data_IF_029160257678
#
_entry.id   IF_029160257678
#
_cell.length_a   1.000
_cell.length_b   1.000
_cell.length_c   1.000
_cell.angle_alpha   90.00
_cell.angle_beta   90.00
_cell.angle_gamma   90.00
#
_symmetry.space_group_name_H-M   'P 1'
#
loop_
_entity.id
_entity.type
_entity.pdbx_description
1 polymer ?
#
# COMPACT_ATOMS: atom_id res chain seq x y z
N UNK A 1 -4.52 -0.24 -12.96
CA UNK A 1 -6.16 0.41 -12.74
C UNK A 1 -5.74 1.81 -12.50
N UNK A 2 -6.37 2.70 -13.50
CA UNK A 2 -6.73 4.13 -13.54
C UNK A 2 -7.28 5.24 -12.18
N UNK A 3 -6.57 5.74 -12.32
CA UNK A 3 -7.41 6.97 -10.96
C UNK A 3 -8.65 7.41 -11.40
N UNK A 4 -9.32 7.63 -12.80
CA UNK A 4 -10.06 8.03 -12.86
C UNK A 4 -11.52 6.80 -12.80
N UNK A 5 -10.67 5.51 -12.71
CA UNK A 5 -11.84 4.09 -12.80
C UNK A 5 -11.95 3.99 -11.48
N UNK A 6 -11.25 4.33 -10.16
CA UNK A 6 -11.44 4.31 -9.07
C UNK A 6 -12.65 4.94 -8.69
N UNK A 7 -12.37 6.83 -9.40
CA UNK A 7 -13.43 7.96 -8.56
C UNK A 7 -14.68 7.61 -9.26
N UNK A 8 -14.71 6.88 -10.65
CA UNK A 8 -15.91 6.32 -10.82
C UNK A 8 -16.36 5.40 -10.10
N UNK A 9 -15.96 4.45 -9.49
CA UNK A 9 -16.28 3.51 -8.88
C UNK A 9 -16.96 3.41 -7.14
N UNK A 10 -16.02 4.73 -7.02
CA UNK A 10 -16.54 5.37 -5.84
C UNK A 10 -17.59 6.15 -5.95
N UNK A 11 -17.75 6.70 -6.80
CA UNK A 11 -18.71 7.70 -7.07
C UNK A 11 -20.35 6.70 -7.06
N UNK A 12 -19.93 6.06 -7.95
CA UNK A 12 -21.22 4.86 -8.19
C UNK A 12 -21.80 4.18 -7.53
N UNK A 13 -20.23 3.76 -6.04
CA UNK A 13 -20.99 3.25 -4.90
C UNK A 13 -21.54 4.18 -4.22
N UNK A 14 -21.33 5.58 -4.28
CA UNK A 14 -21.66 6.28 -3.27
C UNK A 14 -21.04 6.40 -1.43
N UNK A 15 -19.63 5.98 -2.01
CA UNK A 15 -18.51 5.80 -1.06
C UNK A 15 -18.01 7.50 -0.91
N UNK A 16 -17.93 7.57 0.35
CA UNK A 16 -17.11 8.70 0.75
C UNK A 16 -15.45 8.55 1.02
N UNK A 17 -14.62 9.76 -0.16
CA UNK A 17 -13.50 9.47 -0.06
C UNK A 17 -12.83 10.80 0.02
N UNK A 18 -11.36 10.88 0.27
CA UNK A 18 -10.82 12.32 0.30
C UNK A 18 -9.82 12.11 -0.82
N UNK A 19 -9.18 13.15 -0.96
CA UNK A 19 -8.08 13.18 -2.27
C UNK A 19 -6.91 14.24 -1.82
N UNK A 20 -6.37 13.97 -1.22
CA UNK A 20 -4.88 14.26 -1.16
C UNK A 20 -3.49 14.51 -2.28
N UNK A 21 -2.91 15.27 -2.52
CA UNK A 21 -1.14 15.32 -3.57
C UNK A 21 -0.11 15.68 -2.95
N UNK A 22 0.36 14.29 -3.15
CA UNK A 22 1.50 14.72 -2.11
C UNK A 22 2.82 15.20 -3.74
N UNK A 23 3.71 15.96 -3.54
CA UNK A 23 4.56 16.71 -4.71
C UNK A 23 5.43 15.59 -5.15
N UNK A 24 6.08 14.74 -4.29
CA UNK A 24 7.27 14.10 -4.37
C UNK A 24 8.41 14.76 -5.27
N UNK A 25 8.89 15.44 -4.42
CA UNK A 25 9.71 16.03 -4.78
C UNK A 25 11.63 15.51 -5.16
N UNK A 26 11.31 14.33 -5.34
CA UNK A 26 12.74 13.86 -5.09
C UNK A 26 12.75 12.90 -6.49
N UNK A 27 11.76 12.57 -7.43
CA UNK A 27 11.46 12.09 -8.53
C UNK A 27 12.39 12.82 -9.60
N UNK A 28 12.70 11.72 -11.39
CA UNK A 28 13.25 12.31 -12.17
C UNK A 28 12.11 11.61 -13.54
N UNK A 29 10.78 12.81 -14.01
CA UNK A 29 10.94 13.74 -13.34
C UNK A 29 10.27 13.88 -12.16
N UNK A 30 9.46 15.24 -11.52
CA UNK A 30 8.95 15.35 -10.52
C UNK A 30 7.55 14.82 -10.79
N UNK A 31 6.57 13.83 -9.85
CA UNK A 31 5.57 12.86 -10.52
C UNK A 31 4.59 13.31 -8.89
N UNK A 32 4.14 14.41 -9.38
CA UNK A 32 3.36 14.39 -7.33
C UNK A 32 2.15 12.94 -8.09
N UNK A 33 2.04 12.55 -6.45
CA UNK A 33 1.52 11.26 -6.48
C UNK A 33 -0.09 11.71 -5.71
N UNK A 34 -1.30 11.32 -6.12
CA UNK A 34 -2.41 11.05 -5.88
C UNK A 34 -2.35 10.49 -5.19
N UNK A 35 -3.66 10.86 -3.92
CA UNK A 35 -3.71 9.71 -2.96
C UNK A 35 -5.50 9.71 -2.72
N UNK A 36 -5.77 8.52 -2.34
CA UNK A 36 -7.61 8.67 -2.56
C UNK A 36 -7.69 7.88 -1.28
N UNK A 37 -8.22 8.51 -0.21
CA UNK A 37 -8.49 7.72 1.45
C UNK A 37 -10.01 7.52 1.14
N UNK A 38 -9.92 6.42 1.94
CA UNK A 38 -11.75 5.85 2.04
C UNK A 38 -11.39 5.46 3.78
N UNK A 39 -12.29 6.59 4.42
CA UNK A 39 -12.67 6.51 5.39
C UNK A 39 -11.61 6.38 6.55
N UNK A 40 -10.21 6.57 6.19
CA UNK A 40 -9.21 6.75 6.59
C UNK A 40 -8.62 4.93 6.76
N UNK A 41 -9.17 3.85 6.51
CA UNK A 41 -8.94 2.78 6.17
C UNK A 41 -8.73 2.11 5.29
N UNK A 42 -8.61 2.73 4.07
CA UNK A 42 -7.66 2.46 2.72
C UNK A 42 -7.31 3.74 2.09
N UNK A 43 -6.06 3.21 1.78
CA UNK A 43 -5.35 4.69 1.18
C UNK A 43 -4.80 4.09 -0.49
N UNK A 44 -5.22 4.83 -1.58
CA UNK A 44 -4.94 4.39 -2.99
C UNK A 44 -4.10 5.09 -3.38
N UNK A 45 -3.00 4.83 -3.88
CA UNK A 45 -1.67 5.46 -4.17
C UNK A 45 -1.74 5.65 -5.84
N UNK A 46 -1.14 6.61 -6.88
CA UNK A 46 -1.39 7.01 -7.87
C UNK A 46 -0.34 7.95 -8.55
N UNK A 47 0.37 7.57 -9.45
CA UNK A 47 1.28 8.24 -10.30
C UNK A 47 1.18 7.97 -11.57
N UNK A 48 0.77 8.98 -12.42
CA UNK A 48 0.31 9.47 -14.06
C UNK A 48 -0.90 8.59 -14.31
N UNK A 49 -1.81 8.87 -13.50
CA UNK A 49 -3.52 8.31 -13.48
C UNK A 49 -2.95 6.26 -13.33
N UNK A 50 -1.87 5.65 -13.28
CA UNK A 50 -1.76 4.40 -12.80
C UNK A 50 -1.52 4.01 -11.38
N UNK A 51 -2.29 3.32 -10.81
CA UNK A 51 -1.89 3.07 -9.32
C UNK A 51 -1.02 1.97 -9.11
N UNK A 52 -0.35 2.18 -7.97
CA UNK A 52 0.91 1.59 -7.96
C UNK A 52 1.13 1.21 -6.22
N UNK A 53 0.32 1.88 -5.70
CA UNK A 53 0.12 1.25 -4.39
C UNK A 53 -1.16 1.64 -3.43
N UNK A 54 -1.61 0.23 -2.39
CA UNK A 54 -2.49 0.52 -1.90
C UNK A 54 -2.43 -0.01 -0.57
N UNK A 55 -2.89 1.04 0.14
CA UNK A 55 -2.16 0.59 2.23
C UNK A 55 -3.80 0.51 2.91
N UNK A 56 -3.70 -0.31 3.72
CA UNK A 56 -4.81 -0.93 4.50
C UNK A 56 -4.16 -0.90 5.94
N UNK A 57 -5.44 -0.12 6.48
CA UNK A 57 -5.02 0.37 8.40
C UNK A 57 -6.07 -0.47 9.05
N UNK A 58 -6.14 0.02 10.14
CA UNK A 58 -6.90 -0.52 11.56
C UNK A 58 -8.30 -0.39 11.02
N UNK A 59 -9.28 -1.70 10.74
CA UNK A 59 -10.89 -1.23 10.49
C UNK A 59 -11.26 -2.07 9.38
N UNK A 60 -9.61 -2.03 8.12
CA UNK A 60 -10.15 -3.00 7.15
C UNK A 60 -10.06 -4.36 7.63
N UNK A 61 -11.43 -5.14 7.22
CA UNK A 61 -11.43 -6.62 7.47
C UNK A 61 -11.42 -7.35 6.58
N UNK A 62 -10.66 -7.07 5.37
CA UNK A 62 -10.05 -7.80 4.35
C UNK A 62 -9.12 -8.82 4.68
N UNK A 63 -8.44 -10.04 3.82
CA UNK A 63 -8.04 -10.52 4.13
C UNK A 63 -6.76 -10.77 2.63
N UNK A 64 -5.69 -10.86 2.75
CA UNK A 64 -4.49 -10.81 1.95
C UNK A 64 -4.70 -12.66 1.30
N UNK A 65 -4.68 -13.46 -0.16
CA UNK A 65 -4.41 -14.40 -0.67
C UNK A 65 -4.19 -15.85 0.20
N UNK A 66 -2.97 -15.71 0.92
CA UNK A 66 -2.13 -16.52 1.85
C UNK A 66 -3.43 -16.03 3.64
N UNK A 67 -4.61 -15.78 3.41
CA UNK A 67 -5.17 -15.37 4.63
C UNK A 67 -4.16 -14.48 5.93
N UNK A 68 -3.49 -14.02 5.60
CA UNK A 68 -3.10 -12.60 6.68
C UNK A 68 -3.89 -11.49 6.48
N UNK A 69 -4.17 -10.90 7.94
CA UNK A 69 -5.02 -10.16 7.79
C UNK A 69 -4.49 -8.92 9.18
N UNK A 70 -5.14 -7.62 9.07
CA UNK A 70 -4.88 -7.04 9.99
C UNK A 70 -5.46 -6.88 11.42
N UNK A 71 -4.57 -7.18 12.32
CA UNK A 71 -4.95 -7.88 13.71
C UNK A 71 -4.89 -9.19 13.85
N UNK A 72 -4.31 -9.87 13.04
CA UNK A 72 -3.46 -11.23 13.28
C UNK A 72 -2.22 -11.18 14.35
N UNK A 73 -2.17 -11.88 15.16
CA UNK A 73 -0.61 -12.19 16.08
C UNK A 73 0.63 -11.72 14.87
N UNK A 74 1.67 -10.95 15.13
CA UNK A 74 2.58 -11.00 14.04
C UNK A 74 3.45 -12.39 13.94
N UNK A 75 3.34 -13.43 15.24
CA UNK A 75 3.89 -14.81 14.40
C UNK A 75 3.43 -15.72 13.73
N UNK A 76 1.92 -15.15 13.85
CA UNK A 76 1.26 -15.96 13.26
C UNK A 76 1.50 -15.75 11.77
N UNK A 77 1.64 -14.26 11.37
CA UNK A 77 1.54 -13.70 9.92
C UNK A 77 2.93 -14.14 9.39
N UNK A 78 4.18 -14.42 10.38
CA UNK A 78 5.74 -14.71 10.03
C UNK A 78 5.26 -16.60 9.32
N UNK A 79 4.49 -17.38 10.42
CA UNK A 79 4.49 -18.66 10.37
C UNK A 79 3.82 -18.95 8.98
N UNK A 80 2.93 -17.57 8.46
CA UNK A 80 1.75 -18.07 6.91
C UNK A 80 2.78 -17.46 6.01
N UNK A 81 3.69 -16.74 6.08
CA UNK A 81 4.86 -16.33 4.59
C UNK A 81 5.84 -16.14 5.67
N UNK A 82 6.61 -17.16 5.41
CA UNK A 82 8.11 -17.01 5.87
C UNK A 82 9.17 -16.19 5.05
N UNK A 83 8.89 -16.22 3.72
CA UNK A 83 9.53 -14.63 3.43
C UNK A 83 9.51 -13.45 3.82
N UNK A 84 8.68 -13.32 4.75
CA UNK A 84 8.80 -11.55 5.54
C UNK A 84 10.00 -11.42 6.03
N UNK A 85 10.51 -10.68 6.04
CA UNK A 85 12.11 -10.19 6.69
C UNK A 85 11.30 -8.93 6.77
N UNK A 86 12.70 -8.66 8.26
CA UNK A 86 12.13 -7.35 9.06
C UNK A 86 13.05 -6.20 8.20
N UNK A 87 12.47 -4.97 8.48
CA UNK A 87 13.71 -3.52 8.09
C UNK A 87 14.13 -2.79 9.05
N UNK A 88 14.99 -2.81 9.41
CA UNK A 88 15.12 -2.21 10.55
C UNK A 88 14.80 -0.29 10.11
N UNK A 89 15.17 -0.12 9.12
CA UNK A 89 15.18 1.24 8.67
C UNK A 89 14.20 1.92 8.51
N UNK A 90 13.24 0.68 8.20
CA UNK A 90 12.13 1.26 7.57
C UNK A 90 10.50 0.93 8.95
N UNK A 91 11.41 0.07 9.58
CA UNK A 91 10.29 -0.60 11.17
C UNK A 91 8.96 -0.85 10.36
N UNK A 92 9.21 -1.77 8.94
CA UNK A 92 8.28 -3.11 8.66
C UNK A 92 8.64 -4.01 8.14
N UNK A 93 7.96 -5.47 7.70
CA UNK A 93 7.89 -6.67 7.25
C UNK A 93 7.91 -6.36 5.70
N UNK A 94 8.93 -7.23 4.97
CA UNK A 94 8.82 -7.46 3.44
C UNK A 94 8.65 -8.57 3.07
N UNK A 95 7.53 -9.29 2.33
CA UNK A 95 7.42 -9.84 1.78
C UNK A 95 7.95 -10.37 0.37
N UNK A 96 8.01 -11.44 -0.46
CA UNK A 96 8.75 -11.74 -1.47
C UNK A 96 7.18 -11.59 -2.61
N UNK A 97 6.13 -11.51 -2.04
CA UNK A 97 4.63 -12.06 -2.58
C UNK A 97 4.30 -10.38 -2.82
N UNK A 98 4.69 -9.45 -2.49
CA UNK A 98 5.04 -7.99 -3.11
C UNK A 98 3.77 -7.26 -2.64
N UNK A 99 4.30 -7.02 -0.72
CA UNK A 99 3.44 -6.48 0.19
C UNK A 99 4.39 -6.44 1.56
N UNK A 100 4.35 -5.01 2.03
CA UNK A 100 4.82 -4.54 3.29
C UNK A 100 3.37 -4.95 4.57
N UNK A 101 4.13 -5.12 6.09
CA UNK A 101 3.32 -5.32 6.74
C UNK A 101 3.92 -4.83 8.20
N UNK A 102 3.21 -3.35 8.63
CA UNK A 102 3.74 -3.26 9.89
C UNK A 102 3.04 -3.55 10.93
N UNK A 103 3.73 -3.79 12.35
CA UNK A 103 3.22 -4.64 13.35
C UNK A 103 3.18 -3.24 14.71
N UNK A 104 2.36 -3.49 15.76
CA UNK A 104 2.07 -2.40 16.77
C UNK A 104 3.10 -3.56 17.98
N UNK A 105 3.60 -2.84 18.20
CA UNK A 105 4.59 -3.28 19.30
C UNK A 105 4.03 -3.50 20.79
N UNK A 106 3.00 -2.87 20.71
CA UNK A 106 2.44 -3.29 22.33
C UNK A 106 1.46 -4.38 22.09
N UNK A 107 0.56 -4.62 20.73
CA UNK A 107 -0.11 -5.86 20.67
C UNK A 107 0.44 -7.26 20.17
N UNK A 108 1.77 -6.85 19.61
CA UNK A 108 2.29 -7.70 19.05
C UNK A 108 1.03 -8.24 17.73
N UNK A 109 0.21 -7.55 17.20
CA UNK A 109 -0.24 -7.96 16.19
C UNK A 109 -0.07 -6.73 14.84
N UNK A 110 -0.23 -7.79 13.41
CA UNK A 110 -0.25 -6.82 12.36
C UNK A 110 -1.17 -5.69 12.31
N UNK A 111 -0.96 -4.04 11.84
CA UNK A 111 -1.52 -2.97 12.09
C UNK A 111 -1.68 -2.51 11.08
N UNK A 112 -1.16 -2.84 9.75
CA UNK A 112 -1.17 -1.93 8.22
C UNK A 112 -0.70 -2.99 7.66
N UNK A 113 -1.43 -2.81 6.64
CA UNK A 113 -0.69 -4.08 5.09
C UNK A 113 -0.89 -3.02 3.88
N UNK A 114 0.55 -2.67 3.31
CA UNK A 114 0.79 -2.54 1.79
C UNK A 114 0.79 -3.35 0.89
N UNK A 115 0.19 -3.55 -0.01
CA UNK A 115 -0.10 -4.03 -1.16
C UNK A 115 0.71 -3.24 -2.47
N UNK A 116 1.68 -3.44 -3.54
CA UNK A 116 2.50 -2.87 -4.43
C UNK A 116 2.67 -3.26 -5.51
N UNK A 117 3.18 -2.34 -6.81
CA UNK A 117 3.83 -2.83 -7.90
C UNK A 117 5.20 -3.52 -7.13
N UNK A 118 5.89 -4.74 -8.42
CA UNK A 118 7.27 -4.89 -8.08
C UNK A 118 7.67 -3.94 -8.05
N UNK A 119 7.56 -3.05 -9.12
CA UNK A 119 8.66 -1.50 -10.00
C UNK A 119 8.80 -0.69 -8.60
N UNK A 120 8.47 -0.84 -7.44
CA UNK A 120 8.53 -0.20 -6.11
C UNK A 120 9.80 -0.27 -4.97
N UNK A 121 10.42 -1.82 -5.60
CA UNK A 121 11.42 -2.32 -4.82
C UNK A 121 12.88 -1.74 -5.78
N UNK A 122 12.63 -1.18 -6.99
CA UNK A 122 13.63 -1.04 -7.68
C UNK A 122 13.90 0.72 -8.30
N UNK A 123 14.74 1.49 -7.31
CA UNK A 123 14.34 2.87 -7.21
C UNK A 123 14.54 3.64 -8.69
N UNK A 124 15.80 2.65 -9.80
CA UNK A 124 15.74 3.78 -10.78
C UNK A 124 14.53 3.23 -11.95
N UNK A 125 13.98 2.23 -11.66
CA UNK A 125 11.94 1.89 -12.68
C UNK A 125 11.25 3.08 -12.23
N UNK A 126 11.62 2.90 -10.65
CA UNK A 126 10.40 3.40 -10.19
C UNK A 126 10.55 5.00 -9.67
N UNK A 127 11.37 5.71 -9.97
CA UNK A 127 11.50 7.39 -9.37
C UNK A 127 12.04 7.89 -11.20
N UNK A 128 12.01 6.70 -12.09
CA UNK A 128 12.09 7.70 -13.65
C UNK A 128 10.35 6.81 -14.43
N UNK A 129 10.07 6.68 -13.46
CA UNK A 129 8.35 6.23 -13.50
C UNK A 129 8.13 5.19 -14.49
N UNK A 130 8.62 4.60 -15.45
CA UNK A 130 8.58 3.92 -16.55
C UNK A 130 7.63 3.40 -16.64
N UNK A 131 7.81 2.62 -15.48
CA UNK A 131 6.07 1.62 -15.29
C UNK A 131 4.82 1.81 -15.97
N UNK A 132 4.95 3.69 -15.34
CA UNK A 132 3.83 4.47 -15.48
C UNK A 132 3.54 4.77 -17.29
N UNK A 133 4.37 4.84 -17.89
CA UNK A 133 4.29 5.23 -19.35
C UNK A 133 3.66 4.37 -20.02
#
# INVERSE_FOLDING_TARGET
MLYDDVKRFLKDNKIQYQVDVLPNKGCTPEVPWTIIRVQKIISIYFAYNKMFKIEFDEGYTGKLKNGIYIGMPIEEALSIDPTLAYNEEEEDYGSEEGYWMEDNLETEKVMSITIFIKELLDDDLFFTYEWAK
#
